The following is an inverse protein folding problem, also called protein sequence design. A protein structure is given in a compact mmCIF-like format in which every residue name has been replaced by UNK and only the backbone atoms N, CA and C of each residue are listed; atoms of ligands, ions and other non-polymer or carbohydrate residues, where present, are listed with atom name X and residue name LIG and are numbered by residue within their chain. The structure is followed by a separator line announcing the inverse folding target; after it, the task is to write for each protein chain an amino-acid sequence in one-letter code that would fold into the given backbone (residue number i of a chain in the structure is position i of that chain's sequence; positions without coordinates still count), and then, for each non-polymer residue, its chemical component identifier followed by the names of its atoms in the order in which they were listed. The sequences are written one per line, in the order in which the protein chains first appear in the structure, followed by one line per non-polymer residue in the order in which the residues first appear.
data_IF_003172148051
#
_entry.id   IF_003172148051
#
_cell.length_a   1.000
_cell.length_b   1.000
_cell.length_c   1.000
_cell.angle_alpha   90.00
_cell.angle_beta   90.00
_cell.angle_gamma   90.00
#
_symmetry.space_group_name_H-M   'P 1'
#
loop_
_entity.id
_entity.type
_entity.pdbx_description
1 polymer ?
#
# COMPACT_ATOMS: atom_id res chain seq x y z
N UNK A 1 -27.88 21.17 10.67
CA UNK A 1 -26.15 21.59 10.36
C UNK A 1 -25.91 20.34 10.24
N UNK A 2 -25.29 19.84 9.27
CA UNK A 2 -25.17 18.46 9.27
C UNK A 2 -23.55 18.72 10.12
N UNK A 3 -22.96 17.51 10.69
CA UNK A 3 -21.26 17.45 11.46
C UNK A 3 -20.38 17.43 10.22
N UNK A 4 -19.81 17.92 10.44
CA UNK A 4 -18.35 18.04 9.50
C UNK A 4 -18.09 16.67 9.50
N UNK A 5 -17.82 15.91 8.29
CA UNK A 5 -17.51 14.53 8.17
C UNK A 5 -15.67 14.89 8.19
N UNK A 6 -15.05 13.75 9.34
CA UNK A 6 -13.86 13.56 9.48
C UNK A 6 -13.19 12.97 8.20
N UNK A 7 -12.26 13.73 7.40
CA UNK A 7 -11.84 13.67 5.89
C UNK A 7 -10.00 12.98 6.67
N UNK A 8 -10.20 11.71 5.74
CA UNK A 8 -8.87 10.96 5.45
C UNK A 8 -8.13 10.81 4.58
N UNK A 9 -6.70 11.31 4.30
CA UNK A 9 -6.07 11.38 3.20
C UNK A 9 -5.61 10.52 2.83
N UNK A 10 -5.35 9.38 1.77
CA UNK A 10 -5.02 8.09 1.63
C UNK A 10 -3.89 8.70 0.25
N UNK A 11 -2.26 8.40 0.88
CA UNK A 11 -1.13 9.05 -0.14
C UNK A 11 -0.50 7.60 -0.67
N UNK A 12 -0.20 7.49 -1.87
CA UNK A 12 0.56 6.86 -2.65
C UNK A 12 1.50 7.62 -2.56
N UNK A 13 2.93 6.66 -3.56
CA UNK A 13 3.85 6.91 -4.02
C UNK A 13 4.13 7.50 -5.45
N UNK A 14 3.05 7.58 -6.42
CA UNK A 14 2.87 8.43 -7.38
C UNK A 14 3.44 10.05 -7.35
N UNK A 15 4.82 9.91 -8.00
CA UNK A 15 4.99 11.25 -8.62
C UNK A 15 4.02 12.50 -9.18
N UNK A 16 3.79 13.77 -8.35
CA UNK A 16 3.08 14.53 -9.09
C UNK A 16 1.61 14.64 -8.41
N UNK A 17 1.45 13.44 -7.21
CA UNK A 17 0.36 13.52 -6.34
C UNK A 17 0.12 14.85 -5.88
N UNK A 18 -1.12 15.35 -5.69
CA UNK A 18 -1.97 16.32 -5.16
C UNK A 18 -2.39 16.11 -3.86
N UNK A 19 -1.87 16.67 -2.68
CA UNK A 19 -2.07 16.50 -1.80
C UNK A 19 -2.94 17.52 -1.22
N UNK A 20 -4.20 17.34 -0.90
CA UNK A 20 -5.43 18.24 -0.14
C UNK A 20 -5.29 18.12 1.31
N UNK A 21 -6.35 18.91 1.72
CA UNK A 21 -6.17 19.38 3.58
C UNK A 21 -6.89 17.88 3.95
N UNK A 22 -7.05 17.55 5.19
CA UNK A 22 -7.56 16.65 5.64
C UNK A 22 -7.22 16.79 7.46
N UNK A 23 -8.08 15.61 7.74
CA UNK A 23 -7.90 15.68 9.27
C UNK A 23 -6.97 14.67 9.92
N UNK A 24 -6.29 13.62 8.93
CA UNK A 24 -5.68 12.55 9.23
C UNK A 24 -5.20 12.23 7.53
N UNK A 25 -3.68 11.47 7.84
CA UNK A 25 -3.09 11.67 6.56
C UNK A 25 -2.32 9.85 6.58
N UNK A 26 -2.63 8.40 5.60
CA UNK A 26 -2.01 7.34 5.91
C UNK A 26 -1.26 7.46 4.17
N UNK A 27 0.29 7.35 4.96
CA UNK A 27 0.92 7.06 3.82
C UNK A 27 1.76 5.57 3.26
N UNK A 28 1.64 5.52 2.51
CA UNK A 28 1.97 3.98 1.55
C UNK A 28 3.06 4.31 1.59
N UNK A 29 4.57 3.14 1.77
CA UNK A 29 5.77 2.83 1.50
C UNK A 29 6.40 4.36 1.71
N UNK A 30 7.21 4.34 0.33
CA UNK A 30 8.06 5.74 0.33
C UNK A 30 6.96 7.02 0.17
N UNK A 31 5.86 7.51 -0.08
CA UNK A 31 4.84 8.37 0.19
C UNK A 31 5.82 9.49 1.25
N UNK A 32 6.21 8.66 2.24
CA UNK A 32 6.83 9.79 3.45
C UNK A 32 8.42 10.34 2.96
N UNK A 33 8.77 9.45 2.06
CA UNK A 33 10.14 10.08 1.70
C UNK A 33 9.89 10.85 0.61
N UNK A 34 9.04 11.12 -0.50
CA UNK A 34 8.55 11.64 -1.62
C UNK A 34 8.05 13.06 -0.99
N UNK A 35 7.00 12.89 0.13
CA UNK A 35 6.34 14.27 0.23
C UNK A 35 6.30 14.63 1.54
N UNK A 36 7.24 14.36 2.30
CA UNK A 36 7.89 14.90 3.74
C UNK A 36 7.24 16.16 4.03
N UNK A 37 7.41 17.31 3.04
CA UNK A 37 7.14 18.55 3.79
C UNK A 37 5.59 18.71 3.40
N UNK A 38 5.25 17.77 2.84
CA UNK A 38 3.32 18.11 2.58
C UNK A 38 2.38 17.21 3.65
N UNK A 39 3.29 16.51 4.07
CA UNK A 39 2.72 15.75 5.14
C UNK A 39 2.61 16.17 6.46
N UNK A 40 3.67 16.92 7.02
CA UNK A 40 3.72 17.69 8.14
C UNK A 40 2.89 18.15 8.37
N UNK A 41 1.81 19.21 8.17
CA UNK A 41 0.99 19.48 8.25
C UNK A 41 -0.61 19.08 8.69
N UNK A 42 -0.99 17.79 8.75
CA UNK A 42 -1.47 16.97 9.01
C UNK A 42 -1.67 16.96 10.48
N UNK A 43 -2.61 17.10 10.92
CA UNK A 43 -2.57 16.76 12.70
C UNK A 43 -1.92 14.84 13.38
N UNK A 44 -2.60 14.37 12.45
CA UNK A 44 -2.15 12.84 12.39
C UNK A 44 -1.89 12.24 11.17
N UNK A 45 -0.53 11.50 11.56
CA UNK A 45 0.74 11.02 9.77
C UNK A 45 0.66 9.53 10.63
N UNK A 46 0.21 8.67 9.40
CA UNK A 46 0.39 7.24 9.59
C UNK A 46 1.10 6.45 8.94
N UNK A 47 2.11 6.19 8.58
CA UNK A 47 3.37 5.43 8.00
C UNK A 47 2.76 3.62 7.50
N UNK A 48 2.41 3.87 6.18
CA UNK A 48 2.01 1.63 6.43
C UNK A 48 2.90 1.90 5.31
N UNK A 49 3.95 0.50 5.57
CA UNK A 49 5.21 0.25 4.72
C UNK A 49 5.55 -1.33 4.53
N UNK A 50 5.84 -1.44 3.19
CA UNK A 50 6.86 -2.84 3.90
C UNK A 50 8.03 -2.72 4.16
N UNK A 51 8.07 -4.13 5.12
CA UNK A 51 9.68 -3.85 5.85
C UNK A 51 10.97 -4.14 4.74
N UNK A 52 10.74 -4.10 3.78
CA UNK A 52 11.72 -4.51 3.45
C UNK A 52 12.69 -3.10 3.32
N UNK A 53 11.83 -2.11 2.60
CA UNK A 53 12.07 -0.74 2.70
C UNK A 53 13.36 -0.49 3.71
N UNK A 54 13.29 -0.84 5.43
CA UNK A 54 13.39 -0.24 6.63
C UNK A 54 14.67 -1.71 6.71
N UNK A 55 14.59 -3.03 6.02
CA UNK A 55 15.46 -4.16 6.61
C UNK A 55 17.04 -3.39 6.19
N UNK A 56 17.80 -3.92 7.31
CA UNK A 56 19.45 -3.73 7.38
C UNK A 56 20.32 -3.59 5.98
N UNK A 57 19.55 -5.57 5.69
CA UNK A 57 20.38 -6.24 4.25
C UNK A 57 19.75 -5.38 3.72
N UNK A 58 19.25 -4.43 3.03
CA UNK A 58 19.13 -3.56 1.71
C UNK A 58 20.20 -2.43 1.79
N UNK A 59 20.66 -2.30 2.67
CA UNK A 59 21.98 -1.16 3.04
C UNK A 59 23.16 -1.96 2.86
N UNK A 60 23.53 -3.02 3.31
CA UNK A 60 24.86 -3.64 3.02
C UNK A 60 25.68 -3.50 1.65
N UNK A 61 27.22 -3.85 1.99
CA UNK A 61 28.06 -3.31 1.16
C UNK A 61 27.87 -4.67 -0.37
N UNK A 62 28.18 -4.64 -1.18
CA UNK A 62 27.55 -4.96 -2.57
C UNK A 62 26.33 -5.18 -2.74
N UNK A 63 24.85 -4.59 -1.98
CA UNK A 63 23.61 -4.58 -2.33
C UNK A 63 23.40 -3.78 -3.67
N UNK A 64 22.54 -3.93 -4.54
CA UNK A 64 22.00 -3.04 -5.63
C UNK A 64 21.15 -2.48 -5.15
N UNK A 65 22.07 -0.95 -5.50
CA UNK A 65 20.76 0.61 -4.97
C UNK A 65 21.10 0.80 -3.21
N UNK A 66 22.45 0.31 -2.54
CA UNK A 66 22.34 0.85 -1.57
C UNK A 66 22.40 1.98 -1.23
N UNK A 67 23.20 3.34 -2.42
CA UNK A 67 23.28 4.33 -1.80
C UNK A 67 21.49 4.91 -1.65
N UNK A 68 20.94 4.74 -2.75
CA UNK A 68 19.40 4.92 -2.71
C UNK A 68 18.50 4.49 -1.36
N UNK A 69 18.72 3.00 -1.02
CA UNK A 69 17.85 3.03 0.06
C UNK A 69 18.74 3.25 1.29
N UNK A 70 19.80 3.67 1.48
CA UNK A 70 20.27 4.57 2.34
C UNK A 70 19.44 5.99 2.95
N UNK A 71 19.79 6.85 1.30
CA UNK A 71 18.91 7.59 1.73
C UNK A 71 17.20 7.71 1.70
N UNK A 72 16.77 6.84 1.58
CA UNK A 72 15.01 6.65 1.76
C UNK A 72 15.44 6.01 3.01
N UNK A 73 16.32 5.00 3.88
CA UNK A 73 15.83 4.96 5.32
C UNK A 73 15.90 6.18 6.17
N UNK A 74 17.18 7.26 5.72
CA UNK A 74 17.47 8.30 6.39
C UNK A 74 15.96 9.17 6.35
N UNK A 75 15.54 9.49 5.25
CA UNK A 75 14.42 9.63 5.34
C UNK A 75 12.94 9.96 5.29
N UNK A 76 12.92 8.14 5.81
CA UNK A 76 12.16 7.76 6.88
C UNK A 76 12.13 8.34 8.29
N UNK A 77 13.57 8.05 8.76
CA UNK A 77 13.78 8.63 10.41
C UNK A 77 13.61 10.00 10.31
N UNK A 78 13.87 11.02 9.53
CA UNK A 78 13.52 12.23 9.55
C UNK A 78 12.01 12.74 9.31
N UNK A 79 11.01 11.71 8.80
CA UNK A 79 9.78 11.65 8.36
C UNK A 79 8.98 11.69 9.49
N UNK A 80 9.53 11.31 11.07
CA UNK A 80 8.19 11.68 12.50
C UNK A 80 7.11 11.49 11.90
N UNK A 81 6.66 10.23 11.86
CA UNK A 81 5.34 10.01 11.45
C UNK A 81 4.40 9.68 13.39
N UNK A 82 3.36 10.01 12.97
CA UNK A 82 2.33 9.64 14.51
C UNK A 82 2.85 7.80 15.13
N UNK A 83 2.44 7.11 14.25
CA UNK A 83 3.28 6.02 14.32
C UNK A 83 3.25 5.10 12.87
N UNK A 84 3.93 3.95 12.78
CA UNK A 84 4.40 3.10 11.55
C UNK A 84 3.57 2.01 11.68
N UNK A 85 3.38 1.22 10.65
CA UNK A 85 2.42 -0.07 10.54
C UNK A 85 3.24 -0.71 9.40
N UNK A 86 3.73 -1.77 9.92
CA UNK A 86 4.72 -2.82 9.01
C UNK A 86 3.86 -3.94 8.57
N UNK A 87 3.39 -4.01 6.81
CA UNK A 87 2.82 -4.63 6.31
C UNK A 87 3.07 -6.24 6.17
N UNK A 88 3.78 -7.02 7.32
CA UNK A 88 4.16 -8.22 7.40
C UNK A 88 5.00 -8.41 8.54
N UNK A 89 4.82 -9.11 9.50
CA UNK A 89 5.77 -9.74 10.65
C UNK A 89 7.28 -10.11 10.83
N UNK A 90 7.50 -10.52 9.79
CA UNK A 90 8.55 -11.39 9.37
C UNK A 90 10.14 -10.88 10.18
N UNK A 91 10.15 -9.79 9.60
CA UNK A 91 11.20 -8.61 10.39
C UNK A 91 10.88 -8.06 11.24
N UNK A 92 9.91 -8.01 12.05
CA UNK A 92 9.42 -6.65 12.64
C UNK A 92 10.20 -6.32 13.85
N UNK A 93 10.78 -7.81 14.96
CA UNK A 93 11.69 -7.26 15.71
C UNK A 93 12.87 -6.87 15.14
N UNK A 94 13.80 -7.11 14.21
CA UNK A 94 15.03 -6.77 13.29
C UNK A 94 14.97 -5.15 13.06
N UNK A 95 13.48 -4.52 12.38
CA UNK A 95 13.32 -3.42 11.75
C UNK A 95 12.79 -2.45 13.52
N UNK A 96 12.79 -3.03 14.22
CA UNK A 96 12.36 -2.38 15.33
C UNK A 96 13.60 -2.07 16.20
N UNK A 97 14.70 -2.66 16.01
CA UNK A 97 15.97 -2.73 17.02
C UNK A 97 16.49 -1.61 16.28
N UNK A 98 16.83 -1.41 15.09
CA UNK A 98 17.13 -0.99 13.65
C UNK A 98 16.60 0.74 14.24
N UNK A 99 15.52 0.80 14.23
CA UNK A 99 14.45 1.97 14.51
C UNK A 99 14.79 2.61 15.66
N UNK A 100 14.59 1.73 16.80
CA UNK A 100 15.41 1.94 17.64
C UNK A 100 16.56 2.61 17.87
N UNK A 101 17.55 1.61 17.52
CA UNK A 101 19.65 2.21 17.73
C UNK A 101 18.86 3.64 17.19
N UNK A 102 18.72 4.09 15.46
CA UNK A 102 18.27 5.41 15.44
C UNK A 102 17.52 6.40 15.77
N UNK A 103 16.96 6.14 17.26
CA UNK A 103 16.34 7.01 17.99
C UNK A 103 15.06 7.65 17.26
N UNK A 104 14.32 6.81 16.79
CA UNK A 104 13.11 6.88 15.94
C UNK A 104 12.09 6.18 17.28
N UNK A 105 11.17 7.11 17.36
CA UNK A 105 10.27 7.43 18.21
C UNK A 105 9.00 7.08 18.60
N UNK A 106 8.44 7.17 17.10
CA UNK A 106 7.07 6.68 16.48
C UNK A 106 6.86 5.07 16.77
N UNK A 107 5.81 4.83 17.75
CA UNK A 107 5.39 3.49 17.46
C UNK A 107 5.06 2.46 16.54
N UNK A 108 5.75 1.22 16.90
CA UNK A 108 6.04 0.68 15.63
C UNK A 108 4.86 -1.06 15.42
N UNK A 109 4.23 -0.95 14.71
CA UNK A 109 3.48 -2.17 14.53
C UNK A 109 3.61 -2.90 13.90
N UNK A 110 3.19 -4.32 13.61
CA UNK A 110 3.01 -5.48 12.63
C UNK A 110 1.73 -5.82 12.14
N UNK A 111 1.54 -5.74 10.92
CA UNK A 111 0.32 -6.71 10.66
C UNK A 111 0.67 -8.36 10.16
N UNK A 112 -0.01 -9.40 10.24
CA UNK A 112 0.62 -10.67 9.68
C UNK A 112 0.11 -11.05 8.53
N UNK A 113 0.38 -11.58 7.83
CA UNK A 113 0.29 -11.76 6.09
C UNK A 113 -1.49 -12.16 6.58
N UNK A 114 -1.79 -13.20 6.96
CA UNK A 114 -3.13 -13.94 7.91
C UNK A 114 -4.21 -12.79 7.75
N UNK A 115 -3.52 -11.86 8.97
CA UNK A 115 -4.90 -10.32 9.67
C UNK A 115 -4.73 -9.73 8.25
N UNK A 116 -3.68 -9.07 7.30
CA UNK A 116 -4.25 -8.72 6.32
C UNK A 116 -4.88 -8.80 5.62
N UNK A 117 -4.68 -10.33 4.93
CA UNK A 117 -5.76 -11.05 4.65
C UNK A 117 -6.99 -10.84 4.97
N UNK A 118 -7.55 -11.25 6.01
CA UNK A 118 -8.89 -11.10 6.82
C UNK A 118 -9.61 -9.41 6.98
N UNK A 119 -9.06 -8.72 7.13
CA UNK A 119 -9.00 -7.04 7.00
C UNK A 119 -9.40 -6.97 5.31
N UNK A 120 -8.55 -6.97 4.25
CA UNK A 120 -9.00 -6.35 3.25
C UNK A 120 -10.34 -7.48 2.75
N UNK A 121 -10.55 -8.93 3.30
CA UNK A 121 -11.69 -9.57 2.93
C UNK A 121 -12.86 -9.14 3.40
N UNK A 122 -12.34 -8.98 5.04
CA UNK A 122 -14.13 -8.38 5.80
C UNK A 122 -14.01 -6.73 4.94
N UNK A 123 -13.28 -5.64 5.22
CA UNK A 123 -13.50 -4.28 4.43
C UNK A 123 -14.15 -4.47 3.30
N UNK A 124 -13.40 -4.87 2.41
CA UNK A 124 -13.75 -4.47 0.42
C UNK A 124 -14.64 -5.61 -0.17
N UNK A 125 -14.61 -6.96 1.27
CA UNK A 125 -15.23 -8.23 0.57
C UNK A 125 -14.45 -8.79 -0.37
N UNK A 126 -13.02 -8.51 -0.60
CA UNK A 126 -12.24 -9.16 -1.66
C UNK A 126 -10.99 -9.88 -0.96
N UNK A 127 -11.13 -11.16 -0.53
CA UNK A 127 -10.16 -12.06 -0.28
C UNK A 127 -8.60 -12.32 -1.16
N UNK A 128 -7.80 -12.21 -0.54
CA UNK A 128 -6.31 -12.32 -1.73
C UNK A 128 -6.54 -14.31 -1.37
N UNK A 129 -6.03 -14.46 -2.82
CA UNK A 129 -5.43 -14.34 -3.69
C UNK A 129 -6.93 -13.52 -4.68
N UNK A 130 -6.58 -12.29 -4.88
CA UNK A 130 -8.05 -11.74 -5.76
C UNK A 130 -7.51 -11.55 -7.17
N UNK A 131 -8.44 -12.56 -7.49
CA UNK A 131 -8.72 -12.88 -9.18
C UNK A 131 -9.49 -11.94 -9.86
N UNK A 132 -9.67 -11.49 -11.26
CA UNK A 132 -10.79 -10.81 -11.48
C UNK A 132 -10.77 -11.36 -12.99
N UNK A 133 -12.16 -10.99 -13.92
CA UNK A 133 -12.14 -11.38 -15.19
C UNK A 133 -10.81 -11.20 -16.05
N UNK A 134 -10.33 -10.29 -15.80
CA UNK A 134 -9.06 -9.77 -16.52
C UNK A 134 -8.11 -10.87 -16.72
N UNK A 135 -7.85 -11.53 -15.68
CA UNK A 135 -7.18 -12.66 -15.63
C UNK A 135 -7.35 -14.21 -16.60
N UNK A 136 -8.63 -14.22 -17.09
CA UNK A 136 -9.20 -14.82 -17.71
C UNK A 136 -8.97 -14.40 -19.48
N UNK A 137 -9.06 -12.90 -19.39
CA UNK A 137 -8.72 -12.53 -20.60
C UNK A 137 -7.18 -12.88 -21.54
N UNK A 138 -6.21 -13.03 -19.81
CA UNK A 138 -4.91 -13.30 -20.95
C UNK A 138 -4.64 -14.73 -21.26
N UNK A 139 -3.69 -14.20 -22.72
CA UNK A 139 -2.85 -15.49 -23.40
C UNK A 139 -2.77 -17.06 -22.34
N UNK A 140 -2.93 -18.02 -22.91
CA UNK A 140 -3.24 -19.54 -22.44
C UNK A 140 -1.89 -19.38 -22.00
N UNK A 141 -0.65 -19.20 -22.32
CA UNK A 141 0.33 -19.77 -21.42
C UNK A 141 0.63 -18.56 -20.28
N UNK A 142 0.38 -17.57 -19.95
CA UNK A 142 0.42 -17.11 -19.22
C UNK A 142 -0.74 -17.05 -17.92
N UNK A 143 -2.16 -17.53 -18.26
CA UNK A 143 -2.99 -18.32 -17.09
C UNK A 143 -2.44 -19.30 -16.85
N UNK A 144 -2.31 -20.24 -17.59
CA UNK A 144 -1.88 -22.04 -17.27
C UNK A 144 -0.37 -21.83 -15.86
N UNK A 145 0.93 -20.65 -16.16
CA UNK A 145 0.88 -20.49 -15.14
C UNK A 145 1.05 -19.48 -13.96
N UNK A 146 -0.19 -18.59 -13.94
CA UNK A 146 -0.41 -18.15 -13.28
C UNK A 146 -1.33 -19.11 -12.01
N UNK A 147 -2.31 -19.89 -12.55
CA UNK A 147 -2.96 -20.66 -12.22
C UNK A 147 -2.55 -22.00 -11.51
N UNK A 148 -1.19 -22.12 -12.09
CA UNK A 148 -0.08 -23.26 -11.32
C UNK A 148 0.15 -22.73 -9.84
N UNK A 149 0.46 -21.43 -9.81
CA UNK A 149 1.11 -20.02 -8.64
C UNK A 149 -0.30 -20.01 -7.71
N UNK A 150 -1.31 -19.96 -8.08
CA UNK A 150 -3.03 -19.74 -7.62
C UNK A 150 -3.41 -21.46 -6.69
N UNK A 151 -3.30 -22.04 -7.19
CA UNK A 151 -3.93 -23.71 -6.66
C UNK A 151 -2.30 -24.05 -5.71
N UNK A 152 -1.17 -24.14 -6.18
CA UNK A 152 0.19 -23.89 -4.98
C UNK A 152 -0.09 -23.30 -4.02
N UNK A 153 -0.69 -21.89 -3.95
CA UNK A 153 -1.10 -20.78 -2.93
C UNK A 153 -2.16 -21.23 -2.21
N UNK A 154 -3.43 -21.48 -3.02
CA UNK A 154 -4.18 -22.34 -2.23
C UNK A 154 -4.44 -23.84 -1.34
N UNK A 155 -3.39 -24.66 -2.10
CA UNK A 155 -2.93 -25.58 -1.26
C UNK A 155 -1.79 -25.39 -0.14
N UNK A 156 -1.00 -24.57 -0.03
CA UNK A 156 -0.07 -24.18 0.84
C UNK A 156 -0.99 -23.54 2.14
N UNK A 157 -2.23 -22.96 1.34
CA UNK A 157 -2.63 -22.11 2.61
C UNK A 157 -3.66 -23.17 3.44
N UNK A 158 -3.79 -24.11 2.82
CA UNK A 158 -4.30 -25.32 3.92
C UNK A 158 -3.66 -25.72 4.70
N UNK A 159 -1.93 -25.62 4.89
CA UNK A 159 -1.69 -26.18 5.46
C UNK A 159 -0.68 -25.16 6.63
N UNK A 160 -0.26 -23.95 5.88
CA UNK A 160 0.16 -22.55 6.21
C UNK A 160 -0.40 -21.58 5.80
N UNK A 161 -1.60 -20.78 6.87
CA UNK A 161 -2.62 -19.82 6.87
C UNK A 161 -1.81 -18.35 6.33
N UNK A 162 -0.38 -18.38 6.90
CA UNK A 162 0.43 -17.67 6.42
C UNK A 162 0.66 -17.17 5.42
N UNK A 163 0.97 -18.11 4.20
CA UNK A 163 1.31 -18.46 2.86
C UNK A 163 0.98 -16.94 2.02
N UNK A 164 1.75 -15.77 1.80
CA UNK A 164 0.96 -14.89 0.77
C UNK A 164 1.01 -15.60 -0.71
N UNK A 165 0.23 -14.55 -1.34
CA UNK A 165 0.65 -14.63 -2.66
C UNK A 165 1.10 -13.86 -3.77
N UNK A 166 1.22 -14.24 -5.06
CA UNK A 166 1.85 -12.94 -6.05
C UNK A 166 1.37 -11.54 -5.90
N UNK A 167 2.58 -10.88 -6.20
CA UNK A 167 1.71 -9.21 -6.11
C UNK A 167 0.50 -8.94 -6.84
N UNK A 168 0.38 -9.50 -8.17
CA UNK A 168 -0.35 -9.54 -9.22
C UNK A 168 -1.38 -9.41 -8.63
N UNK A 169 -1.62 -10.55 -7.45
CA UNK A 169 -3.00 -11.34 -6.74
C UNK A 169 -3.48 -10.57 -5.34
N UNK A 170 -2.87 -9.60 -4.76
CA UNK A 170 -2.86 -8.68 -4.28
C UNK A 170 -3.08 -7.26 -3.63
N UNK A 171 -3.52 -6.44 -3.22
CA UNK A 171 -3.49 -4.94 -2.83
C UNK A 171 -2.22 -4.39 -2.92
N UNK A 172 -2.20 -3.48 -3.26
CA UNK A 172 -0.70 -2.34 -3.02
C UNK A 172 -0.82 -2.10 -1.39
N UNK A 173 0.49 -1.78 -1.36
CA UNK A 173 0.71 -0.91 0.41
C UNK A 173 -0.48 0.27 0.03
N UNK A 174 -0.55 1.21 -0.71
CA UNK A 174 -1.45 2.13 -1.27
C UNK A 174 -2.76 1.57 -0.61
N UNK A 175 -3.55 0.91 -1.46
CA UNK A 175 -5.15 0.31 -1.16
C UNK A 175 -4.94 -0.44 -0.05
N UNK A 176 -4.00 -1.33 0.68
CA UNK A 176 -3.84 -1.51 1.99
C UNK A 176 -4.05 -0.22 3.20
N UNK A 177 -3.65 0.78 3.01
CA UNK A 177 -3.28 2.05 3.87
C UNK A 177 -4.92 2.26 3.67
N UNK A 178 -5.55 2.68 2.74
CA UNK A 178 -7.14 2.95 2.70
C UNK A 178 -8.03 2.15 3.50
N UNK A 179 -7.33 0.55 3.45
CA UNK A 179 -8.03 -0.51 3.94
C UNK A 179 -8.27 -0.31 5.54
N UNK A 180 -6.71 -0.24 5.98
CA UNK A 180 -6.67 0.21 6.95
C UNK A 180 -7.37 1.07 7.91
N UNK A 181 -7.09 2.51 7.05
CA UNK A 181 -7.75 3.93 7.40
C UNK A 181 -9.64 3.45 7.13
N UNK A 182 -9.58 2.81 6.88
CA UNK A 182 -11.54 2.10 6.96
C UNK A 182 -11.66 1.69 8.34
N UNK A 183 -10.84 1.14 8.50
CA UNK A 183 -11.40 -0.37 9.43
C UNK A 183 -10.96 0.84 10.63
N UNK A 184 -10.35 1.74 10.89
CA UNK A 184 -9.88 2.64 12.16
C UNK A 184 -11.41 3.86 12.47
N UNK A 185 -11.13 4.69 10.88
CA UNK A 185 -12.04 6.00 10.64
C UNK A 185 -13.94 5.53 10.53
N UNK A 186 -14.51 4.69 9.99
CA UNK A 186 -15.46 3.87 9.76
C UNK A 186 -15.71 4.46 8.31
N UNK A 187 -17.19 3.89 8.39
CA UNK A 187 -18.05 4.61 7.01
C UNK A 187 -18.78 6.04 6.81
N UNK A 188 -18.18 6.76 8.26
CA UNK A 188 -18.93 8.07 8.63
C UNK A 188 -17.95 9.06 7.79
N UNK A 189 -16.63 9.02 7.99
CA UNK A 189 -15.88 9.13 7.41
C UNK A 189 -15.76 9.89 5.46
N UNK A 190 -15.06 10.61 5.35
CA UNK A 190 -14.41 10.96 3.92
C UNK A 190 -12.83 10.39 3.29
N UNK A 191 -12.77 9.68 2.62
CA UNK A 191 -11.75 9.18 2.43
C UNK A 191 -10.87 9.27 0.65
N UNK A 192 -9.85 10.15 0.64
CA UNK A 192 -9.31 11.08 -0.46
C UNK A 192 -8.57 10.60 -0.74
N UNK A 193 -8.00 9.60 -2.10
CA UNK A 193 -7.42 8.76 -2.82
C UNK A 193 -6.73 10.09 -3.52
N UNK A 194 -5.00 10.40 -3.09
CA UNK A 194 -3.75 10.69 -4.01
C UNK A 194 -2.48 9.69 -3.85
N UNK A 195 -2.24 10.09 -5.22
CA UNK A 195 -0.65 9.16 -5.27
C UNK A 195 -0.85 7.71 -5.59
N UNK A 196 -1.77 7.57 -6.10
CA UNK A 196 -1.89 5.53 -5.91
C UNK A 196 -2.56 6.09 -7.16
N UNK A 197 -1.65 5.08 -8.37
CA UNK A 197 -1.88 5.20 -9.56
C UNK A 197 -2.43 3.69 -10.30
N UNK A 198 -3.05 3.21 -11.11
CA UNK A 198 -3.09 2.19 -11.82
C UNK A 198 -2.90 2.05 -13.18
N UNK A 199 -2.42 3.49 -13.57
CA UNK A 199 -1.06 3.40 -14.76
C UNK A 199 0.21 3.83 -14.14
N UNK A 200 1.31 3.92 -14.56
CA UNK A 200 2.85 4.06 -14.81
C UNK A 200 3.09 3.62 -13.40
N UNK A 201 2.77 2.36 -12.60
CA UNK A 201 3.15 1.73 -11.53
C UNK A 201 4.74 1.62 -10.87
N UNK A 202 5.24 1.02 -12.31
CA UNK A 202 6.78 0.95 -12.77
C UNK A 202 7.46 1.87 -12.54
N UNK A 203 6.97 3.16 -12.84
CA UNK A 203 7.87 4.52 -12.78
C UNK A 203 8.37 4.75 -11.49
N UNK A 204 9.42 4.36 -11.07
CA UNK A 204 9.49 5.07 -9.55
C UNK A 204 10.30 6.99 -10.31
N UNK A 205 10.27 7.86 -9.23
CA UNK A 205 11.04 8.73 -9.12
C UNK A 205 11.67 9.32 -10.08
N UNK A 206 12.84 8.11 -10.35
CA UNK A 206 14.01 8.13 -10.92
C UNK A 206 13.56 8.35 -12.87
N UNK A 207 12.21 8.08 -12.63
CA UNK A 207 11.53 7.54 -14.44
C UNK A 207 12.36 5.64 -14.59
N UNK A 208 12.67 5.03 -14.14
CA UNK A 208 13.40 4.16 -14.25
C UNK A 208 12.00 2.80 -14.15
N UNK A 209 11.66 2.49 -15.01
CA UNK A 209 10.94 1.29 -15.64
C UNK A 209 11.49 0.02 -15.13
N UNK A 210 10.68 -1.06 -14.53
CA UNK A 210 10.68 -2.49 -14.50
C UNK A 210 10.60 -2.84 -15.43
N UNK A 211 12.06 -3.53 -16.26
CA UNK A 211 11.21 -4.47 -17.63
C UNK A 211 10.34 -5.69 -17.00
N UNK A 212 9.76 -6.43 -17.28
CA UNK A 212 9.71 -7.94 -17.56
C UNK A 212 8.52 -8.45 -17.15
N UNK A 213 7.49 -7.59 -16.54
CA UNK A 213 6.25 -8.37 -15.91
C UNK A 213 5.46 -8.70 -16.47
N UNK A 214 5.09 -10.04 -17.15
CA UNK A 214 3.78 -10.02 -17.81
C UNK A 214 2.21 -9.71 -17.19
N UNK A 215 2.18 -9.76 -15.93
CA UNK A 215 1.08 -9.00 -15.46
C UNK A 215 1.57 -8.08 -14.37
N UNK A 216 1.27 -6.73 -14.75
CA UNK A 216 1.42 -5.38 -13.58
C UNK A 216 1.12 -5.66 -11.96
N UNK A 217 2.09 -5.40 -11.48
CA UNK A 217 1.65 -6.11 -9.64
C UNK A 217 0.70 -5.07 -9.58
N UNK A 218 -0.25 -5.63 -8.46
CA UNK A 218 -1.18 -5.13 -8.00
C UNK A 218 -2.37 -3.93 -8.28
N UNK A 219 -2.05 -3.88 -9.86
CA UNK A 219 -3.05 -3.41 -10.77
C UNK A 219 -4.43 -3.88 -10.90
N UNK A 220 -4.73 -5.09 -10.75
CA UNK A 220 -5.56 -5.77 -10.88
C UNK A 220 -6.53 -6.00 -9.33
N UNK A 221 -5.59 -6.52 -8.77
CA UNK A 221 -5.92 -6.28 -7.20
C UNK A 221 -6.51 -4.98 -6.74
N UNK A 222 -5.87 -4.36 -7.07
CA UNK A 222 -6.33 -2.59 -6.83
C UNK A 222 -7.48 -1.98 -7.16
N UNK A 223 -7.57 -2.40 -8.55
CA UNK A 223 -9.14 -1.73 -9.42
C UNK A 223 -10.08 -2.33 -8.82
N UNK A 224 -9.87 -3.74 -8.27
CA UNK A 224 -11.04 -4.67 -7.91
C UNK A 224 -11.50 -4.26 -6.33
N UNK A 225 -10.68 -4.00 -5.65
CA UNK A 225 -10.67 -3.32 -4.53
C UNK A 225 -10.97 -2.16 -4.27
N UNK A 226 -10.46 -1.22 -4.81
CA UNK A 226 -11.08 0.41 -4.68
C UNK A 226 -12.50 0.32 -5.59
N UNK A 227 -13.10 -0.66 -6.35
CA UNK A 227 -14.35 -0.38 -6.94
C UNK A 227 -15.13 -1.00 -5.75
N UNK A 228 -14.82 -2.10 -5.22
CA UNK A 228 -15.71 -2.96 -4.14
C UNK A 228 -15.93 -1.43 -2.85
N UNK A 229 -14.72 -0.86 -2.50
CA UNK A 229 -14.45 0.39 -1.56
C UNK A 229 -15.84 1.73 -2.14
N UNK A 230 -14.92 1.61 -3.35
CA UNK A 230 -16.21 3.37 -3.58
C UNK A 230 -17.92 3.10 -3.75
N UNK A 231 -18.04 1.47 -3.87
CA UNK A 231 -19.89 1.35 -3.79
C UNK A 231 -20.02 1.11 -2.69
N UNK A 232 -19.34 1.76 -1.38
CA UNK A 232 -19.80 1.12 -0.03
C UNK A 232 -19.27 2.37 1.12
N UNK A 233 -18.64 3.13 0.56
CA UNK A 233 -17.38 4.10 1.66
C UNK A 233 -17.80 5.56 0.88
N UNK A 234 -17.52 6.48 1.12
CA UNK A 234 -17.06 8.06 0.51
C UNK A 234 -16.03 7.98 0.03
N UNK A 235 -15.59 7.58 -1.24
CA UNK A 235 -14.24 7.53 -1.65
C UNK A 235 -14.24 9.21 -2.89
N UNK A 236 -12.92 9.71 -2.82
CA UNK A 236 -12.84 10.43 -4.00
C UNK A 236 -11.25 10.66 -4.00
N UNK A 237 -10.96 10.88 -5.23
CA UNK A 237 -9.77 10.69 -6.17
C UNK A 237 -9.17 12.30 -6.18
N UNK A 238 -8.09 12.48 -6.53
CA UNK A 238 -7.27 13.35 -7.37
C UNK A 238 -6.51 12.84 -8.45
N UNK A 239 -6.37 11.51 -8.66
CA UNK A 239 -5.96 10.85 -9.77
C UNK A 239 -6.74 10.65 -10.78
N UNK A 240 -6.53 11.29 -11.92
CA UNK A 240 -7.30 11.03 -13.11
C UNK A 240 -7.90 10.08 -13.36
N UNK A 241 -6.76 9.10 -13.58
CA UNK A 241 -7.73 7.52 -14.13
C UNK A 241 -7.96 6.85 -13.29
N UNK A 242 -8.65 7.08 -12.12
CA UNK A 242 -9.54 6.54 -10.87
C UNK A 242 -10.66 7.22 -10.77
N UNK A 243 -11.21 7.60 -11.78
CA UNK A 243 -12.20 9.02 -11.94
C UNK A 243 -13.26 7.86 -12.61
N UNK A 244 -13.26 7.14 -13.10
CA UNK A 244 -13.90 6.39 -13.67
C UNK A 244 -14.35 5.18 -12.60
N UNK A 245 -13.63 5.01 -11.56
CA UNK A 245 -14.01 4.03 -9.98
C UNK A 245 -14.76 4.88 -9.25
N UNK A 246 -14.43 6.07 -9.18
CA UNK A 246 -14.71 6.79 -7.77
C UNK A 246 -14.71 8.48 -8.45
N UNK A 247 -15.41 9.80 -7.84
CA UNK A 247 -16.16 10.50 -8.28
C UNK A 247 -14.37 11.50 -7.70
N UNK A 248 -13.76 12.77 -8.59
CA UNK A 248 -12.79 13.57 -8.41
C UNK A 248 -13.65 14.40 -7.20
N UNK A 249 -12.09 14.91 -6.32
CA UNK A 249 -11.88 15.67 -5.15
C UNK A 249 -13.14 16.92 -5.94
N UNK A 250 -14.14 17.28 -5.33
CA UNK A 250 -15.12 18.84 -5.62
C UNK A 250 -14.30 19.79 -4.69
#
# INVERSE_FOLDING_TARGET
MSAKKTRIVILGAKPGAVIPEGDAIWCANSALVSYAENVYRFPEVVSVMNPDLLHPKERQEGVADREMNEQYYRKILASRPNRMILTRTSSLALVKAELDAAAFSAPVSGISIYDRRMLVGRISGCYDPIVTSDFFRLPNKIKIRYAGSLASTFLKRLRNHKKDCGSAFRPSTGVLALVMAINEYGPGAEYVICGIGIHKRLEYLSGTKTKGRLLQPHVYADTKVLRKLADRYSLCTTEPELTSLMPPLR
#
